data_IF_583476805030
#
_entry.id   IF_583476805030
#
_cell.length_a   1.000
_cell.length_b   1.000
_cell.length_c   1.000
_cell.angle_alpha   90.00
_cell.angle_beta   90.00
_cell.angle_gamma   90.00
#
_symmetry.space_group_name_H-M   'P 1'
#
loop_
_entity.id
_entity.type
_entity.pdbx_description
1 polymer ?
#
# COMPACT_ATOMS: atom_id res chain seq x y z
N UNK A 1 29.72 -56.73 -26.35
CA UNK A 1 28.26 -56.40 -25.77
C UNK A 1 28.53 -54.74 -24.63
N UNK A 2 28.80 -53.85 -25.12
CA UNK A 2 29.33 -52.99 -24.59
C UNK A 2 28.96 -51.78 -25.52
N UNK A 3 28.27 -51.30 -26.31
CA UNK A 3 27.88 -50.13 -26.72
C UNK A 3 26.75 -49.55 -26.46
N UNK A 4 26.24 -49.66 -25.58
CA UNK A 4 24.55 -49.42 -25.25
C UNK A 4 24.76 -48.15 -24.02
N UNK A 5 25.71 -48.46 -23.47
CA UNK A 5 25.68 -47.55 -22.13
C UNK A 5 26.32 -46.26 -22.58
N UNK A 6 26.93 -45.86 -23.61
CA UNK A 6 27.44 -44.61 -23.26
C UNK A 6 26.43 -43.60 -24.33
N UNK A 7 25.54 -44.14 -24.60
CA UNK A 7 24.93 -43.21 -25.75
C UNK A 7 23.81 -41.95 -25.49
N UNK A 8 23.10 -42.09 -24.41
CA UNK A 8 22.30 -41.39 -23.47
C UNK A 8 23.17 -40.48 -22.42
N UNK A 9 24.22 -41.17 -22.25
CA UNK A 9 25.00 -40.04 -21.22
C UNK A 9 25.81 -38.93 -22.11
N UNK A 10 25.79 -39.24 -23.36
CA UNK A 10 27.23 -38.32 -24.59
C UNK A 10 26.25 -37.44 -25.18
N UNK A 11 25.06 -38.31 -25.26
CA UNK A 11 23.64 -36.92 -25.71
C UNK A 11 23.22 -36.11 -24.73
N UNK A 12 23.09 -36.42 -22.95
CA UNK A 12 22.86 -35.42 -22.11
C UNK A 12 24.44 -34.27 -22.12
N UNK A 13 25.14 -34.67 -22.22
CA UNK A 13 26.55 -34.05 -22.06
C UNK A 13 26.57 -33.03 -22.85
N UNK A 14 26.74 -32.99 -24.56
CA UNK A 14 26.30 -32.61 -25.75
C UNK A 14 25.01 -31.50 -25.52
N UNK A 15 24.18 -32.13 -25.27
CA UNK A 15 22.92 -30.91 -25.00
C UNK A 15 23.22 -29.91 -24.29
N UNK A 16 23.71 -30.32 -22.83
CA UNK A 16 24.39 -29.58 -21.85
C UNK A 16 25.58 -28.53 -22.19
N UNK A 17 26.63 -29.17 -22.88
CA UNK A 17 27.60 -28.62 -23.78
C UNK A 17 26.74 -27.67 -24.90
N UNK A 18 25.99 -27.65 -25.08
CA UNK A 18 25.07 -26.78 -26.34
C UNK A 18 24.24 -25.55 -25.77
N UNK A 19 23.71 -25.95 -24.56
CA UNK A 19 22.96 -25.27 -24.38
C UNK A 19 23.59 -24.23 -23.24
N UNK A 20 24.97 -24.91 -22.92
CA UNK A 20 25.82 -23.91 -21.83
C UNK A 20 26.54 -23.07 -23.13
N UNK A 21 27.06 -23.57 -24.44
CA UNK A 21 27.18 -22.39 -25.48
C UNK A 21 26.29 -21.52 -25.91
N UNK A 22 25.12 -22.03 -26.11
CA UNK A 22 24.25 -21.11 -26.34
C UNK A 22 23.91 -19.77 -25.52
N UNK A 23 23.46 -19.98 -24.45
CA UNK A 23 24.02 -19.36 -22.86
C UNK A 23 25.10 -18.25 -23.14
N UNK A 24 26.39 -19.05 -23.33
CA UNK A 24 27.29 -18.02 -23.44
C UNK A 24 27.42 -17.24 -24.46
N UNK A 25 27.20 -17.42 -25.90
CA UNK A 25 27.36 -16.98 -26.86
C UNK A 25 25.89 -15.56 -26.46
N UNK A 26 25.00 -15.82 -25.46
CA UNK A 26 23.95 -14.68 -25.92
C UNK A 26 24.12 -13.80 -24.92
N UNK A 27 24.46 -14.26 -23.52
CA UNK A 27 25.71 -13.94 -22.51
C UNK A 27 26.52 -12.88 -22.38
N UNK A 28 27.79 -13.16 -23.15
CA UNK A 28 28.46 -12.65 -24.01
C UNK A 28 28.18 -11.41 -24.88
N UNK A 29 27.31 -11.58 -25.89
CA UNK A 29 27.06 -10.89 -27.22
C UNK A 29 26.44 -9.59 -26.28
N UNK A 30 24.96 -9.65 -25.19
CA UNK A 30 24.58 -8.84 -24.47
C UNK A 30 25.04 -8.53 -23.34
N UNK A 31 26.19 -8.91 -22.70
CA UNK A 31 26.87 -8.41 -21.47
C UNK A 31 26.42 -7.37 -20.59
N UNK A 32 26.38 -6.45 -21.24
CA UNK A 32 26.58 -5.15 -20.00
C UNK A 32 24.75 -4.99 -20.24
N UNK A 33 24.32 -4.97 -20.96
CA UNK A 33 22.75 -4.85 -21.38
C UNK A 33 22.13 -6.09 -20.03
N UNK A 34 22.91 -7.12 -19.94
CA UNK A 34 22.24 -8.07 -19.06
C UNK A 34 22.47 -7.57 -17.79
N UNK A 35 23.92 -7.35 -17.49
CA UNK A 35 24.70 -6.76 -16.20
C UNK A 35 23.85 -5.51 -15.87
N UNK A 36 23.41 -4.96 -16.46
CA UNK A 36 22.76 -3.23 -16.50
C UNK A 36 21.51 -3.94 -16.02
N UNK A 37 20.43 -4.44 -16.66
CA UNK A 37 19.20 -5.37 -15.96
C UNK A 37 19.25 -5.18 -14.81
N UNK A 38 20.79 -6.38 -14.52
CA UNK A 38 20.77 -6.79 -12.73
C UNK A 38 21.16 -5.98 -11.74
N UNK A 39 21.96 -4.57 -12.24
CA UNK A 39 22.04 -3.86 -10.92
C UNK A 39 20.75 -2.90 -11.00
N UNK A 40 20.34 -2.86 -12.28
CA UNK A 40 18.88 -1.94 -12.17
C UNK A 40 17.76 -2.63 -11.33
N UNK A 41 17.76 -4.01 -11.17
CA UNK A 41 16.66 -5.35 -10.09
C UNK A 41 17.39 -4.80 -8.90
N UNK A 42 18.68 -4.84 -8.72
CA UNK A 42 18.84 -4.90 -7.28
C UNK A 42 18.91 -2.97 -6.92
N UNK A 43 19.11 -1.97 -7.46
CA UNK A 43 18.94 -0.91 -7.09
C UNK A 43 17.18 -0.81 -6.71
N UNK A 44 16.55 -1.66 -7.24
CA UNK A 44 15.07 -1.25 -7.35
C UNK A 44 14.34 -1.41 -6.15
N UNK A 45 15.31 -3.41 -6.31
CA UNK A 45 14.71 -3.83 -4.82
C UNK A 45 15.34 -2.99 -3.12
N UNK A 46 16.62 -2.67 -3.53
CA UNK A 46 17.42 -1.57 -2.47
C UNK A 46 16.47 -0.41 -2.41
N UNK A 47 16.22 0.46 -3.15
CA UNK A 47 15.36 1.45 -3.02
C UNK A 47 14.26 1.54 -2.36
N UNK A 48 13.68 0.52 -2.97
CA UNK A 48 11.97 -0.02 -2.50
C UNK A 48 11.94 -0.07 -0.65
N UNK A 49 13.09 -1.30 -0.13
CA UNK A 49 13.71 -1.87 0.50
C UNK A 49 13.67 -0.26 1.47
N UNK A 50 15.05 0.04 1.18
CA UNK A 50 15.51 1.46 1.81
C UNK A 50 14.05 2.65 2.48
N UNK A 51 13.13 2.69 1.15
CA UNK A 51 12.02 3.26 1.19
C UNK A 51 11.26 3.15 2.80
N UNK A 52 11.10 1.61 2.22
CA UNK A 52 10.06 0.92 3.28
C UNK A 52 10.69 1.14 5.20
N UNK A 53 11.98 1.30 5.18
CA UNK A 53 12.15 1.30 6.42
C UNK A 53 12.72 1.94 7.24
N UNK A 54 13.30 3.14 6.38
CA UNK A 54 13.84 4.19 6.54
C UNK A 54 12.79 5.48 6.83
N UNK A 55 11.72 5.65 5.53
CA UNK A 55 11.03 6.55 5.84
C UNK A 55 9.74 5.75 6.42
N UNK A 56 8.95 4.72 5.97
CA UNK A 56 7.50 4.42 6.22
C UNK A 56 7.72 4.04 7.53
N UNK A 57 8.98 3.23 8.31
CA UNK A 57 8.36 2.57 9.71
C UNK A 57 8.54 3.79 10.16
N UNK A 58 9.24 4.45 10.79
CA UNK A 58 9.33 5.97 11.58
C UNK A 58 7.66 6.66 11.50
N UNK A 59 7.44 6.80 10.24
CA UNK A 59 6.04 7.55 9.94
C UNK A 59 5.05 6.89 10.51
N UNK A 60 4.85 5.36 10.35
CA UNK A 60 3.99 4.54 10.96
C UNK A 60 3.73 4.74 12.54
N UNK A 61 4.98 4.72 13.39
CA UNK A 61 4.90 4.39 14.57
C UNK A 61 4.67 5.90 15.24
N UNK A 62 4.64 6.82 14.41
CA UNK A 62 4.56 8.28 15.11
C UNK A 62 3.13 8.19 14.77
N UNK A 63 2.38 7.90 13.51
CA UNK A 63 1.01 7.82 13.10
C UNK A 63 0.12 7.13 14.53
N UNK A 64 0.44 5.64 14.75
CA UNK A 64 0.32 5.06 15.56
C UNK A 64 -0.42 5.51 16.79
N UNK A 65 0.72 6.72 17.49
CA UNK A 65 0.72 7.43 18.56
C UNK A 65 -0.46 8.23 18.54
N UNK A 66 0.21 9.02 17.67
CA UNK A 66 -0.79 10.09 17.01
C UNK A 66 -2.17 9.70 16.74
N UNK A 67 -2.54 8.88 16.79
CA UNK A 67 -4.42 8.83 16.19
C UNK A 67 -4.86 8.32 17.38
N UNK A 68 -4.37 8.47 18.59
CA UNK A 68 -4.91 7.83 19.56
C UNK A 68 -5.77 9.26 20.49
N UNK A 69 -5.22 10.15 20.19
CA UNK A 69 -5.36 11.35 20.69
C UNK A 69 -7.20 12.03 20.19
N UNK A 70 -7.36 11.68 18.60
CA UNK A 70 -8.41 12.27 18.42
C UNK A 70 -9.45 11.10 18.81
N UNK A 71 -8.94 9.84 18.00
CA UNK A 71 -10.32 8.52 18.94
C UNK A 71 -10.49 8.82 20.52
N UNK A 72 -10.05 9.55 21.10
CA UNK A 72 -10.38 10.36 22.53
C UNK A 72 -11.65 11.35 22.57
N UNK A 73 -11.68 11.81 21.66
CA UNK A 73 -12.57 13.07 21.51
C UNK A 73 -13.27 11.96 20.60
N UNK A 74 -13.14 11.35 19.89
CA UNK A 74 -14.51 10.50 19.16
C UNK A 74 -14.98 9.87 19.83
N UNK A 75 -14.74 8.67 20.92
CA UNK A 75 -15.63 8.26 21.69
C UNK A 75 -16.38 8.94 22.42
N UNK A 76 -16.04 10.07 22.87
CA UNK A 76 -16.38 10.85 24.07
C UNK A 76 -18.14 11.79 22.71
N UNK A 77 -18.28 11.81 21.62
CA UNK A 77 -19.03 12.27 20.31
C UNK A 77 -18.76 13.93 20.25
N UNK A 78 -17.23 14.04 20.72
CA UNK A 78 -16.92 15.67 20.37
C UNK A 78 -16.06 15.57 18.88
N UNK A 79 -16.95 15.33 18.06
CA UNK A 79 -16.69 15.29 16.63
C UNK A 79 -15.73 16.00 15.79
N UNK A 80 -16.22 17.13 15.90
CA UNK A 80 -15.17 18.59 15.69
C UNK A 80 -14.05 18.60 15.95
N UNK A 81 -13.62 18.43 16.99
CA UNK A 81 -12.25 18.36 17.94
C UNK A 81 -11.52 17.13 17.68
N UNK A 82 -12.25 15.92 17.17
CA UNK A 82 -11.45 14.47 16.56
C UNK A 82 -11.24 14.69 14.97
N UNK A 83 -11.95 15.76 14.14
CA UNK A 83 -11.50 15.86 13.12
C UNK A 83 -10.81 16.82 13.07
N UNK A 84 -10.55 17.86 13.68
CA UNK A 84 -9.74 19.51 13.66
C UNK A 84 -8.78 19.26 14.86
N UNK A 85 -8.76 18.92 15.73
CA UNK A 85 -7.73 19.02 16.93
C UNK A 85 -8.23 19.95 17.92
N UNK A 86 -7.40 20.23 18.73
CA UNK A 86 -7.72 20.99 19.53
C UNK A 86 -6.87 22.29 19.64
N UNK A 87 -6.33 22.72 18.48
CA UNK A 87 -4.77 23.52 18.65
C UNK A 87 -3.87 23.02 18.88
N UNK A 88 -3.43 22.00 20.01
CA UNK A 88 -2.27 21.60 20.17
C UNK A 88 -1.74 20.09 19.56
N UNK A 89 -2.99 19.50 19.80
CA UNK A 89 -3.09 17.89 18.79
C UNK A 89 -3.88 17.92 17.74
N UNK A 90 -3.36 17.50 16.58
CA UNK A 90 -3.27 17.45 15.19
C UNK A 90 -4.87 16.21 15.31
N UNK A 91 -5.90 16.56 14.69
CA UNK A 91 -7.29 15.89 14.39
C UNK A 91 -7.25 14.65 13.45
N UNK A 92 -7.82 14.11 13.46
CA UNK A 92 -7.93 13.11 11.96
C UNK A 92 -7.82 13.57 10.53
N UNK A 93 -7.87 14.86 10.75
CA UNK A 93 -7.76 15.32 8.95
C UNK A 93 -6.11 15.46 8.58
N UNK A 94 -5.54 15.98 9.80
CA UNK A 94 -3.93 16.41 9.91
C UNK A 94 -3.33 14.83 9.82
N UNK A 95 -3.46 13.93 10.64
CA UNK A 95 -3.22 12.53 10.29
C UNK A 95 -3.40 11.93 9.07
N UNK A 96 -4.66 11.94 8.47
CA UNK A 96 -4.97 11.31 7.42
C UNK A 96 -3.83 12.05 5.74
N UNK A 97 -3.67 13.28 6.19
CA UNK A 97 -3.09 13.82 5.15
C UNK A 97 -1.66 13.69 5.31
N UNK A 98 -0.78 13.74 6.79
CA UNK A 98 0.70 14.06 7.07
C UNK A 98 1.05 12.17 7.13
N UNK A 99 0.11 11.25 6.48
CA UNK A 99 0.32 9.76 7.77
C UNK A 99 -0.93 8.65 6.76
N UNK A 100 -1.22 9.44 5.55
CA UNK A 100 -2.01 8.76 5.07
C UNK A 100 -1.54 7.68 4.26
N UNK A 101 -0.57 7.05 3.88
CA UNK A 101 0.14 6.05 3.31
C UNK A 101 0.58 5.00 4.55
N UNK A 102 0.55 5.12 6.04
CA UNK A 102 0.47 4.37 7.18
C UNK A 102 -1.03 3.63 7.18
N UNK A 103 -0.94 2.71 8.14
CA UNK A 103 -2.72 1.76 8.72
C UNK A 103 -2.97 3.07 9.18
N UNK A 104 -2.33 3.81 10.13
CA UNK A 104 -3.47 4.70 11.01
C UNK A 104 -4.18 5.95 10.34
N UNK A 105 -2.81 6.59 9.40
CA UNK A 105 -3.35 7.30 8.57
C UNK A 105 -4.70 6.97 7.35
N UNK A 106 -4.27 5.97 7.16
CA UNK A 106 -5.19 5.34 6.58
C UNK A 106 -6.67 5.33 7.11
N UNK A 107 -6.61 4.42 8.58
CA UNK A 107 -7.64 4.47 9.52
C UNK A 107 -8.29 5.92 9.58
N UNK A 108 -7.75 6.82 10.21
CA UNK A 108 -7.93 8.64 9.92
C UNK A 108 -8.69 9.28 8.86
N UNK A 109 -8.16 8.79 7.66
CA UNK A 109 -9.72 8.83 6.80
C UNK A 109 -11.09 8.24 7.09
N UNK A 110 -11.00 6.71 7.53
CA UNK A 110 -12.16 6.47 7.63
C UNK A 110 -13.16 7.18 9.19
N UNK A 111 -12.30 7.74 9.70
CA UNK A 111 -12.99 8.55 10.89
C UNK A 111 -13.43 10.32 10.64
N UNK A 112 -12.44 10.46 9.81
CA UNK A 112 -12.75 11.39 9.24
C UNK A 112 -14.17 11.87 8.26
N UNK A 113 -14.23 10.80 7.42
CA UNK A 113 -15.43 10.87 6.40
C UNK A 113 -16.84 10.58 7.91
N UNK A 114 -16.63 9.70 8.94
CA UNK A 114 -17.72 9.59 9.76
C UNK A 114 -17.56 11.02 10.64
N UNK A 115 -16.70 11.77 10.63
CA UNK A 115 -17.10 12.87 11.28
C UNK A 115 -18.04 14.06 10.54
N UNK A 116 -17.52 14.03 9.66
CA UNK A 116 -18.20 14.43 8.23
C UNK A 116 -19.99 14.17 7.93
N UNK A 117 -19.90 13.35 8.07
CA UNK A 117 -21.65 12.42 8.33
C UNK A 117 -22.41 13.10 9.39
N UNK A 118 -21.42 13.07 10.81
CA UNK A 118 -22.10 13.33 11.82
C UNK A 118 -22.39 15.06 11.82
N UNK A 119 -21.51 15.69 10.74
CA UNK A 119 -21.60 17.21 10.73
C UNK A 119 -22.74 17.68 9.61
N UNK A 120 -23.08 16.61 8.79
CA UNK A 120 -23.74 16.64 7.91
C UNK A 120 -23.39 17.00 6.25
N UNK A 121 -22.10 17.20 6.28
CA UNK A 121 -20.87 17.48 5.60
C UNK A 121 -21.14 16.20 4.38
N UNK A 122 -21.84 15.57 3.97
CA UNK A 122 -22.32 14.25 2.70
C UNK A 122 -21.22 14.47 1.60
N UNK A 123 -20.33 15.79 1.40
CA UNK A 123 -19.77 16.28 0.17
C UNK A 123 -18.13 15.73 0.74
N UNK A 124 -17.65 16.29 1.77
CA UNK A 124 -16.45 15.93 2.60
C UNK A 124 -16.19 14.24 2.78
N UNK A 125 -17.52 13.87 3.49
CA UNK A 125 -17.67 12.80 4.01
C UNK A 125 -17.38 11.58 2.44
N UNK A 126 -17.87 11.85 1.63
CA UNK A 126 -17.87 10.87 0.45
C UNK A 126 -16.57 10.98 -0.20
N UNK A 127 -15.65 11.76 -0.03
CA UNK A 127 -14.40 12.34 -0.31
C UNK A 127 -13.48 11.24 0.42
N UNK A 128 -13.76 11.62 1.80
CA UNK A 128 -12.75 10.86 3.09
C UNK A 128 -13.30 9.34 2.67
N UNK A 129 -14.30 8.65 2.62
CA UNK A 129 -14.87 7.07 2.68
C UNK A 129 -14.08 6.64 1.10
N UNK A 130 -14.00 7.70 0.04
CA UNK A 130 -13.39 7.00 -1.34
C UNK A 130 -12.22 6.94 -1.21
N UNK A 131 -11.09 7.85 -0.72
CA UNK A 131 -9.89 8.20 0.02
C UNK A 131 -9.35 6.75 0.80
N UNK A 132 -10.50 6.65 1.69
CA UNK A 132 -10.26 5.14 2.77
C UNK A 132 -9.80 3.84 1.40
N UNK A 133 -8.69 3.15 2.08
CA UNK A 133 -8.92 1.80 1.42
C UNK A 133 -8.62 0.44 2.44
N UNK A 134 -9.70 0.28 2.40
CA UNK A 134 -10.44 -0.77 3.30
C UNK A 134 -9.47 -2.18 3.26
N UNK A 135 -9.18 -2.74 4.13
CA UNK A 135 -7.91 -3.67 4.19
C UNK A 135 -8.48 -5.23 4.47
N UNK A 136 -9.91 -5.27 4.37
CA UNK A 136 -10.56 -6.53 4.09
C UNK A 136 -12.22 -6.24 3.49
N UNK A 137 -12.70 -7.36 2.93
CA UNK A 137 -13.48 -7.38 1.94
C UNK A 137 -15.35 -7.16 3.11
N UNK A 138 -15.08 -7.12 4.48
CA UNK A 138 -15.93 -7.00 5.53
C UNK A 138 -15.86 -4.96 5.35
N UNK A 139 -14.45 -4.66 5.57
CA UNK A 139 -14.43 -2.84 5.59
C UNK A 139 -14.89 -2.39 4.48
N UNK A 140 -14.81 -3.16 3.27
CA UNK A 140 -15.20 -2.44 2.04
C UNK A 140 -16.61 -2.74 2.09
N UNK A 141 -17.31 -3.83 2.14
CA UNK A 141 -18.80 -3.32 2.08
C UNK A 141 -19.43 -2.65 2.90
N UNK A 142 -18.79 -2.25 4.29
CA UNK A 142 -19.35 -1.36 5.30
C UNK A 142 -19.57 0.07 4.86
N UNK A 143 -17.89 0.27 3.94
CA UNK A 143 -17.64 1.41 3.53
C UNK A 143 -18.31 1.65 2.27
N UNK A 144 -18.79 0.93 1.68
CA UNK A 144 -20.02 1.23 0.00
C UNK A 144 -21.09 0.95 1.26
N UNK A 145 -21.27 0.98 1.78
CA UNK A 145 -23.34 0.65 2.82
C UNK A 145 -23.51 2.13 2.97
N UNK A 146 -22.12 2.78 3.71
CA UNK A 146 -22.08 3.95 3.54
C UNK A 146 -21.98 5.01 3.05
N UNK A 147 -21.13 4.74 1.78
CA UNK A 147 -21.36 5.52 0.83
C UNK A 147 -23.28 5.70 0.00
N UNK A 148 -23.13 4.39 -0.41
CA UNK A 148 -24.63 4.47 -0.98
C UNK A 148 -25.61 5.59 0.14
N UNK A 149 -25.60 5.20 1.03
CA UNK A 149 -26.11 5.74 2.19
C UNK A 149 -26.35 7.65 2.17
N UNK A 150 -24.71 7.64 2.05
CA UNK A 150 -24.89 9.07 1.66
C UNK A 150 -25.16 9.73 0.61
N UNK A 151 -24.92 9.03 -0.59
CA UNK A 151 -25.36 9.20 -1.91
C UNK A 151 -26.64 9.49 -1.91
N UNK A 152 -27.55 8.68 -1.33
CA UNK A 152 -29.06 8.86 -1.35
C UNK A 152 -29.65 10.00 -0.27
N UNK A 153 -28.77 10.12 1.30
CA UNK A 153 -29.02 11.27 1.59
C UNK A 153 -29.00 12.59 1.07
N UNK A 154 -27.71 12.91 0.35
CA UNK A 154 -27.63 13.92 -0.26
C UNK A 154 -28.47 14.27 -1.34
N UNK A 155 -28.62 13.68 -2.12
CA UNK A 155 -30.10 13.59 -3.35
C UNK A 155 -31.41 13.71 -2.55
N UNK A 156 -31.97 13.35 -1.14
CA UNK A 156 -32.91 13.79 -0.57
C UNK A 156 -33.22 15.30 0.36
N UNK A 157 -31.67 15.36 0.49
CA UNK A 157 -31.87 16.63 1.77
C UNK A 157 -30.93 18.12 0.26
N UNK A 158 -30.93 17.89 -1.15
CA UNK A 158 -30.33 18.85 -1.94
C UNK A 158 -31.86 19.71 -2.70
#
# INVERSE_FOLDING_TARGET
MSEIKNKPEQEAVKQNDDLYRKVENTFLKNRNVIIGALVLIIVGIGGYFGYKELFLKPKTQQADNKISYPQNFFTKDSFQLALNGDGINGGFLQIADDYGMTKSGNLAKYYAGVCYLKAKDFDSAIKYFEDYKPKTDELAGLTYILLCIEYAEKNVFA
#
